data_IF_143315303969
#
_entry.id   IF_143315303969
#
_cell.length_a   1.000
_cell.length_b   1.000
_cell.length_c   1.000
_cell.angle_alpha   90.00
_cell.angle_beta   90.00
_cell.angle_gamma   90.00
#
_symmetry.space_group_name_H-M   'P 1'
#
loop_
_entity.id
_entity.type
_entity.pdbx_description
1 polymer ?
#
# COMPACT_ATOMS: atom_id res chain seq x y z
N UNK A 1 16.19 -5.22 33.68
CA UNK A 1 16.85 -4.38 32.42
C UNK A 1 15.98 -4.95 31.22
N UNK A 2 15.22 -4.41 30.81
CA UNK A 2 14.58 -4.84 29.47
C UNK A 2 15.29 -4.13 28.00
N UNK A 3 16.18 -4.52 27.39
CA UNK A 3 16.47 -4.91 26.18
C UNK A 3 15.53 -4.73 24.88
N UNK A 4 14.69 -4.44 24.75
CA UNK A 4 13.97 -4.29 23.84
C UNK A 4 13.61 -2.99 23.17
N UNK A 5 14.00 -2.09 23.45
CA UNK A 5 14.37 -0.36 22.85
C UNK A 5 15.28 -0.57 22.26
N UNK A 6 16.15 -1.64 21.47
CA UNK A 6 17.27 -1.57 20.79
C UNK A 6 17.22 -2.26 19.37
N UNK A 7 16.02 -2.87 19.32
CA UNK A 7 15.97 -3.31 18.35
C UNK A 7 16.04 -2.63 16.75
N UNK A 8 16.36 -2.67 16.00
CA UNK A 8 16.21 -2.25 14.59
C UNK A 8 15.13 -2.73 14.52
N UNK A 9 13.99 -1.38 14.16
CA UNK A 9 12.95 -1.89 12.96
C UNK A 9 13.29 -2.30 11.99
N UNK A 10 13.33 -3.15 11.57
CA UNK A 10 13.36 -3.93 10.36
C UNK A 10 13.11 -2.96 8.95
N UNK A 11 13.55 -2.05 9.21
CA UNK A 11 12.87 -0.91 8.09
C UNK A 11 13.16 -0.54 6.74
N UNK A 12 12.96 -1.53 6.41
CA UNK A 12 12.83 -1.50 4.57
C UNK A 12 11.45 -1.58 4.17
N UNK A 13 11.16 -0.28 3.82
CA UNK A 13 10.24 0.33 3.14
C UNK A 13 10.53 -0.01 1.61
N UNK A 14 9.64 -1.08 0.66
CA UNK A 14 9.45 -0.78 -0.53
C UNK A 14 8.56 -0.51 -1.06
N UNK A 15 8.51 0.56 -2.56
CA UNK A 15 7.68 0.68 -3.52
C UNK A 15 7.95 0.23 -4.68
N UNK A 16 7.11 -0.47 -5.28
CA UNK A 16 6.91 -0.64 -6.62
C UNK A 16 6.08 -0.58 -7.18
N UNK A 17 5.99 0.24 -8.58
CA UNK A 17 5.22 0.76 -9.61
C UNK A 17 4.96 -0.52 -10.76
N UNK A 18 3.60 -1.14 -10.86
CA UNK A 18 3.64 -2.50 -12.08
C UNK A 18 3.36 -1.24 -13.08
N UNK A 19 3.72 -1.73 -14.15
CA UNK A 19 3.67 -1.30 -15.74
C UNK A 19 2.11 -1.48 -15.42
N UNK A 20 1.28 -0.51 -16.37
CA UNK A 20 -0.02 -0.03 -16.32
C UNK A 20 -0.65 -1.63 -14.89
N UNK A 21 -0.42 -0.97 -13.82
CA UNK A 21 -0.84 -2.04 -13.03
C UNK A 21 -0.95 -1.10 -11.57
N UNK A 22 -0.88 -1.79 -10.57
CA UNK A 22 -1.31 -1.35 -9.18
C UNK A 22 0.53 -1.09 -8.50
N UNK A 23 0.56 0.08 -7.87
CA UNK A 23 1.81 0.28 -7.05
C UNK A 23 1.78 -0.66 -5.68
N UNK A 24 2.65 -1.37 -5.77
CA UNK A 24 2.76 -2.33 -4.50
C UNK A 24 3.65 -1.71 -3.47
N UNK A 25 3.25 -1.32 -2.51
CA UNK A 25 3.58 -0.69 -0.71
C UNK A 25 3.97 -2.15 0.08
N UNK A 26 5.04 -2.42 0.27
CA UNK A 26 5.26 -3.29 1.63
C UNK A 26 6.46 -2.61 2.19
N UNK A 27 5.83 -2.20 3.92
CA UNK A 27 6.28 -1.84 5.17
C UNK A 27 5.69 -3.35 6.23
N UNK A 28 6.16 -3.12 7.29
CA UNK A 28 5.84 -3.66 8.75
C UNK A 28 4.20 -2.65 9.19
N UNK A 29 4.54 -1.48 8.93
CA UNK A 29 3.42 -0.79 8.86
C UNK A 29 2.54 0.20 8.32
N UNK A 30 1.48 0.00 7.45
CA UNK A 30 1.26 1.30 6.37
C UNK A 30 -0.34 1.76 6.81
N UNK A 31 -0.11 2.96 6.74
CA UNK A 31 -1.29 4.18 7.34
C UNK A 31 -2.06 4.63 6.03
N UNK A 32 -3.10 4.60 5.73
CA UNK A 32 -3.59 4.96 4.50
C UNK A 32 -4.98 5.95 4.55
N UNK A 33 -4.39 7.10 4.70
CA UNK A 33 -5.86 8.06 4.68
C UNK A 33 -6.27 8.32 3.67
N UNK A 34 -7.70 8.76 3.46
CA UNK A 34 -8.70 9.04 2.35
C UNK A 34 -9.10 10.15 2.63
N UNK A 35 -9.41 10.93 1.47
CA UNK A 35 -9.51 12.81 1.40
C UNK A 35 -11.15 13.28 2.38
N UNK A 36 -11.32 12.31 2.63
CA UNK A 36 -12.85 11.35 3.30
C UNK A 36 -12.33 12.06 4.82
N UNK A 37 -11.05 11.77 5.42
CA UNK A 37 -10.58 11.42 6.31
C UNK A 37 -10.51 10.17 7.47
N UNK A 38 -11.24 9.49 6.54
CA UNK A 38 -10.90 8.14 6.77
C UNK A 38 -9.59 7.16 6.83
N UNK A 39 -9.16 6.92 7.80
CA UNK A 39 -7.86 6.01 7.93
C UNK A 39 -7.83 4.55 8.37
N UNK A 40 -7.35 3.66 7.58
CA UNK A 40 -7.17 2.47 7.34
C UNK A 40 -5.66 1.82 7.89
N UNK A 41 -5.24 1.19 8.83
CA UNK A 41 -4.35 0.67 8.78
C UNK A 41 -3.90 -1.07 8.11
N UNK A 42 -2.91 -0.82 7.44
CA UNK A 42 -2.37 -2.42 6.97
C UNK A 42 -1.24 -2.29 7.20
N UNK A 43 -0.46 -3.92 6.89
CA UNK A 43 0.31 -4.36 7.53
C UNK A 43 1.06 -5.25 6.96
N UNK A 44 2.38 -5.53 6.56
CA UNK A 44 3.27 -5.96 5.28
C UNK A 44 3.05 -5.69 3.93
N UNK A 45 2.03 -6.23 2.89
CA UNK A 45 2.25 -5.63 1.63
C UNK A 45 0.60 -4.83 1.08
N UNK A 46 0.34 -3.92 0.58
CA UNK A 46 -0.96 -3.17 -0.24
C UNK A 46 -0.50 -3.17 -1.49
N UNK A 47 -1.75 -2.65 -1.94
CA UNK A 47 -1.95 -2.65 -3.38
C UNK A 47 -2.77 -1.42 -3.85
N UNK A 48 -1.88 -0.18 -4.05
CA UNK A 48 -2.88 0.74 -4.41
C UNK A 48 -2.83 1.28 -5.94
N UNK A 49 -4.01 1.50 -6.30
CA UNK A 49 -4.73 1.72 -7.60
C UNK A 49 -3.60 3.00 -8.13
N UNK A 50 -2.91 1.98 -9.40
CA UNK A 50 -2.03 2.79 -10.39
C UNK A 50 -2.04 3.17 -11.32
N UNK A 51 -3.43 2.72 -11.79
CA UNK A 51 -4.57 3.25 -12.94
C UNK A 51 -5.82 4.07 -13.08
N UNK A 52 -6.01 4.56 -11.72
CA UNK A 52 -7.18 5.34 -11.91
C UNK A 52 -8.60 4.66 -12.14
N UNK A 53 -8.88 3.45 -12.27
CA UNK A 53 -10.21 3.27 -12.66
C UNK A 53 -11.01 1.75 -11.44
N UNK A 54 -10.45 2.39 -10.26
CA UNK A 54 -10.55 1.15 -9.01
C UNK A 54 -12.12 1.57 -8.56
N UNK A 55 -12.76 1.12 -8.14
CA UNK A 55 -13.88 1.17 -7.87
C UNK A 55 -13.74 1.47 -5.43
N UNK A 56 -12.50 1.32 -5.59
CA UNK A 56 -12.60 1.11 -3.91
C UNK A 56 -11.34 1.90 -3.94
N UNK A 57 -11.24 3.29 -3.94
CA UNK A 57 -9.80 3.96 -3.91
C UNK A 57 -9.68 4.47 -2.71
N UNK A 58 -8.10 4.59 -2.11
CA UNK A 58 -6.96 4.12 -3.11
C UNK A 58 -6.61 3.13 -3.52
N UNK A 59 -7.57 1.70 -2.76
CA UNK A 59 -7.14 0.77 -3.21
C UNK A 59 -7.10 0.07 -4.57
N UNK A 60 -5.97 -1.17 -4.49
CA UNK A 60 -6.50 -1.72 -6.23
C UNK A 60 -7.47 -2.81 -5.92
N UNK A 61 -8.12 -2.74 -6.76
CA UNK A 61 -9.44 -3.87 -7.10
C UNK A 61 -9.58 -5.00 -8.07
N UNK A 62 -8.15 -4.39 -8.99
CA UNK A 62 -8.12 -5.63 -10.05
C UNK A 62 -9.41 -4.87 -11.18
N UNK A 63 -9.76 -3.78 -11.15
CA UNK A 63 -10.12 -2.65 -12.30
C UNK A 63 -9.22 -2.70 -13.51
N UNK A 64 -7.65 -2.74 -13.13
CA UNK A 64 -6.54 -2.39 -14.39
C UNK A 64 -6.40 -3.44 -15.18
N UNK A 65 -6.94 -4.53 -15.18
CA UNK A 65 -7.24 -6.00 -15.81
C UNK A 65 -7.92 -5.54 -16.78
N UNK A 66 -9.52 -4.80 -16.95
CA UNK A 66 -10.38 -4.75 -18.19
C UNK A 66 -10.25 -3.10 -18.89
N UNK A 67 -9.01 -2.97 -18.53
CA UNK A 67 -8.79 -2.15 -19.61
C UNK A 67 -7.56 -3.07 -21.10
N UNK A 68 -8.08 -2.86 -21.79
CA UNK A 68 -8.20 -3.20 -23.28
C UNK A 68 -6.48 -2.63 -23.26
N UNK A 69 -5.64 -2.99 -23.57
CA UNK A 69 -4.21 -2.15 -23.42
C UNK A 69 -4.16 -1.81 -25.04
#
# INVERSE_FOLDING_TARGET
MNTDKDKPIQSSVSIFQKPSGPIVVSAEQIDVQKNDGAKQQFFGKLSLCGCGRSNNLPLCDGSHKNIAS
#
